data_IF_297849817669
#
_entry.id   IF_297849817669
#
_cell.length_a   1.000
_cell.length_b   1.000
_cell.length_c   1.000
_cell.angle_alpha   90.00
_cell.angle_beta   90.00
_cell.angle_gamma   90.00
#
_symmetry.space_group_name_H-M   'P 1'
#
loop_
_entity.id
_entity.type
_entity.pdbx_description
1 polymer ?
#
# COMPACT_ATOMS: atom_id res chain seq x y z
N UNK A 1 -42.20 36.90 33.43
CA UNK A 1 -40.80 36.35 33.27
C UNK A 1 -40.80 34.95 32.75
N UNK A 2 -41.41 34.49 31.65
CA UNK A 2 -41.09 32.78 31.83
C UNK A 2 -39.57 32.88 30.82
N UNK A 3 -38.69 32.47 31.60
CA UNK A 3 -37.12 31.78 31.31
C UNK A 3 -37.19 30.43 30.40
N UNK A 4 -37.42 31.11 29.15
CA UNK A 4 -37.02 29.66 27.83
C UNK A 4 -35.48 29.37 28.03
N UNK A 5 -35.42 28.21 28.71
CA UNK A 5 -34.19 27.36 28.46
C UNK A 5 -34.01 27.14 27.38
N UNK A 6 -33.80 27.17 26.39
CA UNK A 6 -32.94 26.63 24.96
C UNK A 6 -32.46 25.51 26.04
N UNK A 7 -32.90 23.82 25.85
CA UNK A 7 -32.26 22.61 25.47
C UNK A 7 -31.13 22.38 24.35
N UNK A 8 -29.98 22.98 24.54
CA UNK A 8 -28.86 22.16 23.51
C UNK A 8 -29.21 21.15 23.88
N UNK A 9 -29.44 20.60 22.77
CA UNK A 9 -29.20 19.08 22.57
C UNK A 9 -27.93 19.18 22.02
N UNK A 10 -26.98 18.47 22.84
CA UNK A 10 -25.71 17.74 22.86
C UNK A 10 -26.00 16.83 21.37
N UNK A 11 -25.48 17.10 20.57
CA UNK A 11 -25.94 16.52 19.16
C UNK A 11 -24.62 14.95 19.33
N UNK A 12 -24.82 14.21 19.84
CA UNK A 12 -23.68 13.03 20.53
C UNK A 12 -23.61 12.62 18.46
N UNK A 13 -22.52 12.71 17.83
CA UNK A 13 -21.95 12.34 16.63
C UNK A 13 -21.66 11.03 16.88
N UNK A 14 -22.24 9.63 16.18
CA UNK A 14 -21.56 8.10 16.06
C UNK A 14 -20.64 8.72 15.59
N UNK A 15 -19.22 7.55 15.61
CA UNK A 15 -18.52 7.49 14.99
C UNK A 15 -18.90 6.59 13.47
N UNK A 16 -17.69 6.81 12.59
CA UNK A 16 -18.38 6.05 11.49
C UNK A 16 -17.19 5.30 10.61
N UNK A 17 -17.17 4.15 10.09
CA UNK A 17 -16.74 2.98 9.65
C UNK A 17 -16.45 4.14 8.08
N UNK A 18 -15.05 3.89 7.72
CA UNK A 18 -14.61 4.43 5.86
C UNK A 18 -14.35 3.40 5.62
N UNK A 19 -14.34 3.24 4.17
CA UNK A 19 -14.25 2.62 3.44
C UNK A 19 -13.21 2.91 2.27
N UNK A 20 -11.81 1.76 2.13
CA UNK A 20 -10.84 2.71 1.23
C UNK A 20 -10.79 1.47 0.09
N UNK A 21 -11.18 2.27 -1.40
CA UNK A 21 -11.08 1.52 -2.53
C UNK A 21 -9.79 1.29 -3.05
N UNK A 22 -9.10 0.24 -3.58
CA UNK A 22 -8.08 0.89 -4.77
C UNK A 22 -8.23 0.06 -5.82
N UNK A 23 -7.70 0.49 -6.54
CA UNK A 23 -7.50 0.55 -8.35
C UNK A 23 -6.97 0.13 -8.59
N UNK A 24 -6.01 0.10 -9.69
CA UNK A 24 -4.60 -0.06 -10.06
C UNK A 24 -4.67 0.56 -11.63
N UNK A 25 -3.64 0.98 -12.32
CA UNK A 25 -3.41 1.33 -13.36
C UNK A 25 -1.59 0.98 -13.86
N UNK A 26 -1.79 1.10 -14.86
CA UNK A 26 -0.26 1.02 -15.37
C UNK A 26 -0.21 2.24 -16.64
N UNK A 27 0.91 3.48 -16.24
CA UNK A 27 0.80 4.57 -17.01
C UNK A 27 -0.64 5.60 -17.28
N UNK A 28 -1.45 5.69 -16.28
CA UNK A 28 -3.01 5.45 -16.31
C UNK A 28 -3.77 4.58 -16.83
N UNK A 29 -3.59 3.80 -17.68
CA UNK A 29 -4.48 2.92 -18.22
C UNK A 29 -4.96 1.53 -17.07
N UNK A 30 -6.47 1.35 -17.03
CA UNK A 30 -6.26 0.66 -15.85
C UNK A 30 -6.10 -0.79 -16.03
N UNK A 31 -5.87 -1.53 -15.04
CA UNK A 31 -5.77 -2.87 -15.09
C UNK A 31 -6.40 -3.46 -14.16
N UNK A 32 -6.71 -4.60 -14.12
CA UNK A 32 -7.48 -5.76 -13.95
C UNK A 32 -7.24 -7.18 -14.08
N UNK A 33 -7.39 -8.12 -12.96
CA UNK A 33 -6.83 -9.42 -12.92
C UNK A 33 -7.04 -10.64 -14.27
N UNK A 34 -7.82 -9.51 -15.43
CA UNK A 34 -8.06 -9.95 -16.46
C UNK A 34 -7.07 -9.63 -17.28
N UNK A 35 -5.70 -8.96 -17.28
CA UNK A 35 -4.48 -7.72 -18.00
C UNK A 35 -3.60 -9.23 -17.21
N UNK A 36 -3.49 -9.97 -16.76
CA UNK A 36 -2.62 -11.18 -15.95
C UNK A 36 -2.12 -12.01 -16.85
N UNK A 37 -0.64 -12.17 -16.50
CA UNK A 37 -0.10 -13.35 -17.44
C UNK A 37 0.08 -13.09 -18.88
N UNK A 38 -0.03 -11.58 -19.68
CA UNK A 38 0.44 -10.88 -20.76
C UNK A 38 1.62 -10.46 -20.81
N UNK A 39 2.35 -10.64 -21.44
CA UNK A 39 3.54 -9.77 -21.85
C UNK A 39 2.97 -8.61 -22.65
N UNK A 40 2.49 -7.74 -22.06
CA UNK A 40 1.53 -6.36 -22.75
C UNK A 40 1.83 -5.47 -22.09
N UNK A 41 2.94 -5.07 -21.08
CA UNK A 41 3.28 -3.93 -19.86
C UNK A 41 4.80 -3.39 -20.69
N UNK A 42 4.79 -2.42 -20.26
CA UNK A 42 6.62 -1.75 -21.15
C UNK A 42 6.89 -1.12 -20.00
N UNK A 43 7.69 -0.97 -19.09
CA UNK A 43 8.21 -0.10 -18.56
C UNK A 43 9.06 1.17 -18.78
N UNK A 44 9.44 1.99 -18.28
CA UNK A 44 10.57 2.99 -18.81
C UNK A 44 12.00 2.68 -19.21
N UNK A 45 12.45 1.34 -19.08
CA UNK A 45 13.94 1.23 -19.49
C UNK A 45 13.27 0.50 -20.81
N UNK A 46 12.15 0.24 -21.86
CA UNK A 46 11.67 0.15 -22.70
C UNK A 46 11.32 -1.90 -22.31
N UNK A 47 11.23 -2.35 -21.54
CA UNK A 47 11.23 -3.77 -21.29
C UNK A 47 10.05 -4.15 -21.26
N UNK A 48 9.63 -4.89 -22.19
CA UNK A 48 8.09 -5.60 -22.37
C UNK A 48 8.14 -6.43 -21.04
N UNK A 49 7.08 -6.50 -20.41
CA UNK A 49 6.44 -6.94 -19.12
C UNK A 49 4.87 -7.93 -18.99
N UNK A 50 4.70 -9.10 -18.06
CA UNK A 50 3.72 -9.53 -17.75
C UNK A 50 3.19 -9.12 -16.32
N UNK A 51 1.95 -9.25 -15.91
CA UNK A 51 1.76 -8.84 -14.34
C UNK A 51 1.63 -10.90 -13.94
N UNK A 52 1.99 -11.54 -13.14
CA UNK A 52 1.55 -12.69 -12.53
C UNK A 52 1.04 -12.77 -11.04
N UNK A 53 1.24 -11.27 -11.01
CA UNK A 53 1.09 -11.80 -8.92
C UNK A 53 1.55 -10.26 -8.80
N UNK A 54 0.43 -9.48 -7.90
CA UNK A 54 0.14 -8.45 -7.30
C UNK A 54 -0.90 -8.74 -6.25
N UNK A 55 0.20 -7.98 -5.55
CA UNK A 55 -0.65 -8.20 -3.89
C UNK A 55 0.32 -7.33 -3.21
N UNK A 56 0.02 -6.45 -1.85
CA UNK A 56 0.50 -5.28 -1.12
C UNK A 56 -0.18 -5.39 -0.01
N UNK A 57 0.09 -4.82 0.58
CA UNK A 57 -0.15 -4.41 2.80
C UNK A 57 -0.52 -2.88 2.59
N UNK A 58 -1.41 -2.99 3.47
CA UNK A 58 -1.79 -1.46 3.87
C UNK A 58 -2.27 -1.75 5.23
N UNK A 59 -1.79 -0.36 5.89
CA UNK A 59 -1.81 -0.39 7.41
C UNK A 59 -1.92 1.02 8.03
N UNK A 60 -2.15 1.01 8.99
CA UNK A 60 -1.88 2.30 9.79
C UNK A 60 -2.88 3.48 9.24
N UNK A 61 -3.77 3.38 8.50
CA UNK A 61 -4.91 4.43 8.15
C UNK A 61 -5.44 5.32 9.41
N UNK A 62 -4.66 6.91 9.41
CA UNK A 62 -4.89 7.77 10.34
C UNK A 62 -5.20 8.82 9.89
N UNK A 63 -6.57 9.85 10.96
CA UNK A 63 -7.06 11.38 10.67
C UNK A 63 -6.37 12.03 11.00
N UNK A 64 -6.02 13.44 10.88
CA UNK A 64 -5.74 14.37 11.55
C UNK A 64 -6.81 15.15 11.46
N UNK A 65 -7.56 15.55 12.48
CA UNK A 65 -8.66 16.65 12.80
C UNK A 65 -8.02 18.15 12.54
N UNK A 66 -9.40 19.25 12.12
CA UNK A 66 -8.56 20.50 12.41
C UNK A 66 -8.14 20.98 13.65
N UNK A 67 -9.01 20.47 14.92
CA UNK A 67 -8.49 20.49 16.34
C UNK A 67 -6.70 20.03 16.29
N UNK A 68 -6.10 19.01 15.75
CA UNK A 68 -4.47 18.76 15.58
C UNK A 68 -5.14 17.22 16.01
N UNK A 69 -6.09 16.83 16.48
CA UNK A 69 -6.29 15.02 17.27
C UNK A 69 -6.09 14.54 16.09
N UNK A 70 -5.26 13.36 16.15
CA UNK A 70 -5.14 12.74 15.87
C UNK A 70 -5.99 11.52 16.05
N UNK A 71 -6.94 10.83 15.00
CA UNK A 71 -6.97 8.97 15.15
C UNK A 71 -6.34 8.26 14.31
N UNK A 72 -6.13 6.96 14.99
CA UNK A 72 -5.29 5.73 14.78
C UNK A 72 -6.22 4.88 14.30
N UNK A 73 -6.36 4.40 12.95
CA UNK A 73 -7.07 2.85 12.86
C UNK A 73 -6.19 1.61 13.11
N UNK A 74 -5.85 1.05 13.92
CA UNK A 74 -5.59 -0.16 13.75
C UNK A 74 -5.56 -1.45 12.66
N UNK A 75 -6.11 -1.02 11.69
CA UNK A 75 -6.35 -1.34 10.96
C UNK A 75 -5.45 -2.07 9.90
N UNK A 76 -5.15 -3.61 9.03
CA UNK A 76 -4.64 -3.44 8.39
C UNK A 76 -5.62 -4.57 7.12
N UNK A 77 -5.10 -4.76 5.92
CA UNK A 77 -5.49 -5.45 5.23
C UNK A 77 -4.46 -5.68 3.26
N UNK A 78 -4.53 -6.79 3.52
CA UNK A 78 -3.92 -7.59 1.95
C UNK A 78 -4.42 -7.01 1.08
N UNK A 79 -4.31 -6.11 -0.18
CA UNK A 79 -5.00 -6.35 -1.30
C UNK A 79 -4.39 -7.14 -2.34
N UNK A 80 -5.32 -7.30 -3.05
CA UNK A 80 -4.36 -9.11 -4.32
C UNK A 80 -5.31 -8.61 -5.07
N UNK A 81 -5.08 -8.07 -6.18
CA UNK A 81 -5.30 -8.02 -7.42
C UNK A 81 -5.43 -9.33 -8.37
N UNK A 82 -4.66 -10.02 -8.25
CA UNK A 82 -4.69 -11.83 -9.03
C UNK A 82 -5.93 -12.36 -8.82
N UNK A 83 -6.18 -12.40 -7.05
CA UNK A 83 -7.51 -13.08 -6.75
C UNK A 83 -8.66 -12.04 -7.03
N UNK A 84 -8.77 -10.70 -7.07
CA UNK A 84 -9.35 -9.54 -6.92
C UNK A 84 -10.13 -9.65 -5.36
N UNK A 85 -9.10 -10.06 -4.38
CA UNK A 85 -9.25 -9.92 -3.18
C UNK A 85 -9.18 -8.57 -2.53
N UNK A 86 -10.20 -8.42 -1.44
CA UNK A 86 -9.75 -7.20 -0.56
C UNK A 86 -9.46 -5.57 -1.00
N UNK A 87 -9.86 -5.56 -2.40
CA UNK A 87 -9.51 -4.37 -3.23
C UNK A 87 -10.40 -3.43 -2.74
N UNK A 88 -11.61 -3.53 -1.55
CA UNK A 88 -12.36 -2.80 -0.89
C UNK A 88 -12.29 -3.28 0.92
N UNK A 89 -11.85 -1.67 1.01
CA UNK A 89 -11.09 -2.26 2.75
C UNK A 89 -12.21 -1.25 3.75
N UNK A 90 -13.36 -1.88 4.51
CA UNK A 90 -13.76 -0.55 5.19
C UNK A 90 -13.42 -1.27 7.12
N UNK A 91 -12.75 -0.13 7.57
CA UNK A 91 -12.26 0.24 8.56
C UNK A 91 -12.83 -0.70 9.51
N UNK A 92 -12.39 -1.25 10.67
CA UNK A 92 -13.23 -2.10 11.91
C UNK A 92 -13.42 -0.82 12.97
N UNK A 93 -12.66 0.41 12.82
CA UNK A 93 -13.28 1.17 13.97
C UNK A 93 -13.63 2.10 13.27
N UNK A 94 -14.40 2.98 14.02
CA UNK A 94 -15.31 4.54 13.39
C UNK A 94 -14.00 6.27 14.13
N UNK A 95 -14.63 6.59 13.48
CA UNK A 95 -14.16 8.48 13.11
C UNK A 95 -15.42 9.02 13.51
N UNK A 96 -15.36 10.48 14.01
CA UNK A 96 -16.39 11.20 13.70
C UNK A 96 -16.57 11.57 12.81
N UNK A 97 -17.60 11.88 12.47
CA UNK A 97 -17.61 13.30 11.32
C UNK A 97 -17.78 14.10 11.36
N UNK A 98 -16.87 14.75 10.20
CA UNK A 98 -16.68 16.48 10.80
C UNK A 98 -14.99 16.46 9.59
N UNK A 99 -14.77 17.20 9.39
CA UNK A 99 -13.64 17.64 8.80
C UNK A 99 -12.20 17.15 9.17
N UNK A 100 -11.48 16.80 8.24
CA UNK A 100 -10.25 16.44 8.78
C UNK A 100 -8.64 16.89 7.91
N UNK A 101 -8.11 17.30 8.40
CA UNK A 101 -6.63 17.94 7.74
C UNK A 101 -6.39 17.32 6.49
N UNK A 102 -5.71 15.72 6.72
CA UNK A 102 -5.43 14.91 6.27
C UNK A 102 -5.80 13.34 6.61
N UNK A 103 -5.97 12.69 5.49
CA UNK A 103 -5.99 11.48 5.76
C UNK A 103 -5.17 10.57 5.10
N UNK A 104 -4.18 9.81 6.07
CA UNK A 104 -3.07 8.94 5.49
C UNK A 104 -3.32 7.54 5.64
N UNK A 105 -2.65 6.79 4.65
CA UNK A 105 -2.34 5.24 5.24
C UNK A 105 -1.02 4.87 5.51
N UNK A 106 -0.78 3.65 5.50
CA UNK A 106 0.92 3.25 5.71
C UNK A 106 0.87 2.25 4.30
N UNK A 107 2.29 1.63 3.45
CA UNK A 107 2.23 0.93 2.73
C UNK A 107 3.10 -0.19 3.51
N UNK A 108 2.83 -1.05 3.70
CA UNK A 108 3.66 -2.10 4.84
C UNK A 108 3.66 -2.21 6.18
N UNK A 109 3.87 -3.10 6.96
CA UNK A 109 3.97 -2.42 8.57
C UNK A 109 4.68 -1.58 9.04
N UNK A 110 5.03 -0.82 10.06
CA UNK A 110 6.13 -0.04 10.51
C UNK A 110 6.86 -1.05 11.43
N UNK A 111 8.02 -0.84 11.75
CA UNK A 111 8.85 -2.14 12.23
C UNK A 111 8.65 -2.75 13.64
N UNK A 112 7.70 -1.91 14.26
CA UNK A 112 7.66 -3.01 15.40
C UNK A 112 6.94 -3.63 15.22
N UNK A 113 5.80 -3.00 14.87
CA UNK A 113 4.60 -4.02 13.97
C UNK A 113 5.20 -5.59 13.14
N UNK A 114 6.15 -4.93 12.52
CA UNK A 114 6.40 -6.30 11.70
C UNK A 114 6.88 -7.42 12.11
N UNK A 115 6.31 -8.30 13.04
CA UNK A 115 6.40 -9.49 13.72
C UNK A 115 6.50 -10.89 13.11
N UNK A 116 7.64 -11.70 12.87
CA UNK A 116 7.09 -12.90 12.75
C UNK A 116 6.01 -13.62 13.61
N UNK A 117 4.96 -14.01 12.53
CA UNK A 117 3.94 -15.10 13.10
C UNK A 117 2.96 -14.73 13.40
N UNK A 118 2.75 -12.98 13.50
CA UNK A 118 1.87 -11.92 14.66
C UNK A 118 0.77 -11.79 13.85
N UNK A 119 0.25 -12.42 12.47
CA UNK A 119 -0.99 -12.19 11.73
C UNK A 119 -1.08 -13.52 11.26
N UNK A 120 -2.10 -14.26 11.92
CA UNK A 120 -2.30 -15.77 11.17
C UNK A 120 -2.89 -15.79 9.56
N UNK A 121 -3.62 -14.87 9.45
CA UNK A 121 -4.19 -14.62 7.75
C UNK A 121 -3.14 -13.98 7.06
N UNK A 122 -2.31 -13.58 7.19
CA UNK A 122 -0.81 -13.32 6.62
C UNK A 122 0.06 -14.37 6.63
N UNK A 123 -0.05 -15.31 7.59
CA UNK A 123 0.65 -16.73 7.45
C UNK A 123 -0.12 -17.53 6.38
N UNK A 124 -1.01 -17.61 6.87
CA UNK A 124 -1.82 -18.53 5.92
C UNK A 124 -1.79 -18.06 4.11
N UNK A 125 -1.70 -16.53 4.22
CA UNK A 125 -1.47 -16.38 2.62
C UNK A 125 -0.28 -16.76 2.02
N UNK A 126 0.79 -17.21 2.97
CA UNK A 126 1.90 -17.42 2.43
C UNK A 126 3.06 -15.73 2.43
N UNK A 127 2.51 -14.85 3.11
CA UNK A 127 3.02 -13.59 2.79
C UNK A 127 4.35 -13.16 3.98
N UNK A 128 4.73 -14.48 4.76
CA UNK A 128 5.80 -13.97 5.55
C UNK A 128 7.44 -13.99 4.76
N UNK A 129 8.26 -13.26 5.28
CA UNK A 129 9.72 -12.92 4.72
C UNK A 129 10.35 -14.03 5.86
N UNK A 130 11.18 -15.00 4.87
CA UNK A 130 11.99 -15.72 5.58
C UNK A 130 12.67 -15.22 6.68
N UNK A 131 13.13 -16.01 7.69
CA UNK A 131 13.91 -15.39 9.33
C UNK A 131 15.35 -14.97 8.30
N UNK A 132 16.18 -15.45 7.67
CA UNK A 132 17.22 -15.15 7.20
C UNK A 132 17.57 -14.11 6.22
N UNK A 133 16.30 -13.49 5.76
CA UNK A 133 16.25 -12.33 4.96
C UNK A 133 15.17 -10.78 6.08
N UNK A 134 15.64 -11.15 7.65
CA UNK A 134 14.95 -10.55 8.62
C UNK A 134 13.42 -11.00 9.11
N UNK A 135 12.89 -12.13 8.75
CA UNK A 135 11.59 -12.14 8.86
C UNK A 135 10.26 -11.13 8.62
N UNK A 136 9.18 -11.57 9.48
CA UNK A 136 8.26 -10.62 9.68
C UNK A 136 7.25 -10.87 8.10
N UNK A 137 6.83 -9.81 7.62
CA UNK A 137 6.25 -9.92 6.59
C UNK A 137 6.58 -9.14 5.16
N UNK A 138 5.87 -9.38 4.05
CA UNK A 138 6.14 -8.30 2.99
C UNK A 138 5.88 -7.06 3.04
N UNK A 139 5.96 -6.42 2.12
CA UNK A 139 5.19 -5.15 2.01
C UNK A 139 4.12 -5.14 0.74
N UNK A 140 5.08 -5.24 -0.33
CA UNK A 140 4.67 -5.92 -1.64
C UNK A 140 5.07 -7.39 -2.33
N UNK A 141 4.57 -7.86 -3.18
CA UNK A 141 4.68 -8.89 -4.09
C UNK A 141 4.21 -8.90 -5.32
N UNK A 142 5.18 -8.51 -5.79
CA UNK A 142 5.19 -8.33 -7.71
C UNK A 142 5.67 -9.06 -8.08
N UNK A 143 5.06 -10.76 -8.55
CA UNK A 143 6.07 -10.87 -9.90
C UNK A 143 5.23 -11.59 -11.13
N UNK A 144 5.96 -11.73 -11.95
CA UNK A 144 5.96 -11.59 -13.64
C UNK A 144 7.30 -12.13 -14.51
N UNK A 145 6.86 -11.93 -15.48
CA UNK A 145 8.36 -12.13 -16.53
C UNK A 145 8.30 -10.88 -17.76
N UNK A 146 9.55 -10.78 -18.09
CA UNK A 146 9.79 -10.07 -18.92
C UNK A 146 10.43 -10.30 -20.15
N UNK A 147 10.57 -9.87 -20.95
CA UNK A 147 11.90 -9.94 -22.20
C UNK A 147 12.73 -9.45 -22.00
N UNK A 148 13.73 -10.32 -21.70
CA UNK A 148 15.27 -10.11 -21.28
C UNK A 148 16.27 -9.30 -22.89
N UNK A 149 17.47 -8.89 -22.47
CA UNK A 149 18.14 -7.90 -23.33
C UNK A 149 18.50 -9.26 -24.57
N UNK A 150 18.67 -10.80 -24.41
CA UNK A 150 18.66 -11.79 -25.06
C UNK A 150 17.21 -12.03 -26.32
N UNK A 151 15.90 -11.56 -25.94
CA UNK A 151 14.98 -11.37 -26.44
C UNK A 151 14.16 -12.66 -26.02
N UNK A 152 15.07 -13.12 -24.17
CA UNK A 152 13.94 -14.51 -23.97
C UNK A 152 13.21 -13.91 -22.54
N UNK A 153 12.06 -14.70 -22.03
CA UNK A 153 11.39 -14.52 -21.28
C UNK A 153 12.06 -14.74 -20.18
N UNK A 154 12.37 -14.02 -19.45
CA UNK A 154 12.87 -14.22 -18.09
C UNK A 154 11.65 -14.09 -16.13
N UNK A 155 11.82 -14.59 -15.54
CA UNK A 155 10.94 -14.31 -14.38
C UNK A 155 11.94 -13.34 -13.64
N UNK A 156 11.23 -11.97 -12.97
CA UNK A 156 11.23 -11.42 -12.61
C UNK A 156 10.11 -11.47 -10.72
N UNK A 157 11.05 -10.93 -9.90
CA UNK A 157 10.47 -11.52 -8.51
C UNK A 157 10.68 -9.86 -7.50
N UNK A 158 9.61 -8.24 -7.83
CA UNK A 158 9.98 -7.33 -7.38
C UNK A 158 9.08 -7.46 -5.79
N UNK A 159 9.95 -8.13 -4.77
CA UNK A 159 9.22 -7.91 -3.32
C UNK A 159 9.96 -7.16 -2.70
N UNK A 160 8.87 -6.03 -2.24
CA UNK A 160 9.50 -5.11 -1.02
C UNK A 160 9.30 -5.92 0.63
N UNK A 161 10.54 -5.49 0.80
CA UNK A 161 10.14 -6.10 2.88
C UNK A 161 11.09 -4.84 3.32
N UNK A 162 11.26 -4.91 4.56
CA UNK A 162 12.14 -4.30 5.31
C UNK A 162 13.97 -4.56 4.87
N UNK A 163 14.42 -3.53 4.44
CA UNK A 163 16.02 -3.48 4.06
C UNK A 163 17.12 -4.47 5.31
N UNK A 164 17.82 -4.97 5.12
CA UNK A 164 19.07 -5.66 5.85
C UNK A 164 20.24 -5.16 5.59
N UNK A 165 20.47 -4.19 6.24
CA UNK A 165 21.91 -3.78 6.51
C UNK A 165 22.77 -4.60 7.11
N UNK A 166 24.10 -4.91 5.84
CA UNK A 166 24.54 -6.33 5.84
C UNK A 166 25.78 -5.64 7.44
N UNK A 167 26.21 -4.40 7.68
CA UNK A 167 26.65 -4.23 8.55
C UNK A 167 25.80 -4.15 9.47
N UNK A 168 24.70 -4.46 9.56
CA UNK A 168 23.75 -4.41 11.26
C UNK A 168 22.85 -5.15 10.49
N UNK A 169 22.75 -6.45 10.84
CA UNK A 169 21.42 -7.62 10.34
C UNK A 169 20.63 -7.77 11.24
N UNK A 170 20.69 -7.11 12.58
CA UNK A 170 19.48 -7.00 14.05
C UNK A 170 18.90 -6.24 14.20
N UNK A 171 18.78 -4.91 13.00
CA UNK A 171 18.63 -3.75 13.09
C UNK A 171 17.71 -3.82 11.33
N UNK A 172 17.07 -3.93 10.98
CA UNK A 172 16.38 -3.93 9.83
C UNK A 172 15.57 -2.20 9.43
N UNK A 173 16.56 -1.90 8.39
CA UNK A 173 15.35 -0.61 8.27
C UNK A 173 14.21 -0.79 7.93
N UNK A 174 13.51 0.11 8.39
CA UNK A 174 11.57 0.18 7.92
C UNK A 174 11.69 1.18 6.36
N UNK A 175 11.30 0.60 5.32
CA UNK A 175 10.90 0.73 4.49
C UNK A 175 9.57 0.51 3.59
N UNK A 176 9.06 0.80 4.93
CA UNK A 176 7.24 1.32 4.72
C UNK A 176 7.30 2.24 4.59
N UNK A 177 6.11 3.54 4.26
CA UNK A 177 6.22 4.34 4.03
C UNK A 177 4.76 5.21 4.45
N UNK A 178 4.37 6.30 4.67
CA UNK A 178 3.14 6.41 4.57
C UNK A 178 2.53 7.43 3.84
N UNK A 179 1.47 7.52 2.90
CA UNK A 179 0.50 8.44 2.10
C UNK A 179 -0.03 9.36 2.90
N UNK A 180 0.15 10.48 2.14
CA UNK A 180 -0.89 11.48 2.37
C UNK A 180 -1.68 12.22 1.55
N UNK A 181 -3.42 11.55 1.28
CA UNK A 181 -3.99 11.46 0.53
C UNK A 181 -4.96 13.56 0.52
N UNK A 182 -4.29 14.32 1.35
CA UNK A 182 -4.91 15.26 1.93
C UNK A 182 -5.98 15.34 2.91
N UNK A 183 -6.67 16.56 2.68
CA UNK A 183 -7.88 16.71 3.49
C UNK A 183 -9.15 15.75 2.98
N UNK A 184 -10.30 15.75 3.81
CA UNK A 184 -11.28 15.17 3.79
C UNK A 184 -12.08 15.65 4.17
N UNK A 185 -13.66 15.07 4.20
CA UNK A 185 -14.59 15.46 4.96
C UNK A 185 -15.31 14.33 5.23
N UNK A 186 -15.45 13.73 6.60
CA UNK A 186 -16.25 12.38 6.75
C UNK A 186 -17.64 12.29 6.92
N UNK A 187 -18.62 11.81 6.71
CA UNK A 187 -19.53 11.81 6.67
C UNK A 187 -20.66 10.09 6.83
N UNK A 188 -21.64 9.66 6.92
CA UNK A 188 -21.85 8.80 7.54
C UNK A 188 -21.35 7.25 6.39
N UNK A 189 -20.91 7.54 5.12
CA UNK A 189 -20.81 6.66 3.60
C UNK A 189 -19.47 6.85 3.53
N UNK A 190 -18.10 7.49 4.05
CA UNK A 190 -17.10 7.90 3.28
C UNK A 190 -16.61 6.56 2.28
N UNK A 191 -16.59 7.09 1.36
CA UNK A 191 -15.38 6.18 0.58
C UNK A 191 -14.07 6.91 0.02
N UNK A 192 -13.16 6.51 -0.05
CA UNK A 192 -12.12 7.36 -0.63
C UNK A 192 -11.79 6.26 -1.52
N UNK A 193 -11.40 6.62 -2.93
CA UNK A 193 -10.88 5.77 -3.88
C UNK A 193 -9.56 6.64 -4.34
N UNK A 194 -8.72 5.19 -3.94
CA UNK A 194 -7.22 5.42 -4.21
C UNK A 194 -6.35 4.34 -5.59
N UNK A 195 -5.65 5.39 -6.24
CA UNK A 195 -5.33 4.28 -7.18
C UNK A 195 -3.79 3.96 -7.17
N UNK A 196 -3.57 2.73 -7.20
CA UNK A 196 -1.83 2.68 -7.32
C UNK A 196 -1.65 2.82 -9.24
N UNK A 197 -0.71 3.59 -9.32
CA UNK A 197 0.04 3.35 -10.75
C UNK A 197 1.15 2.17 -11.04
N UNK A 198 0.93 1.26 -11.05
CA UNK A 198 1.70 0.30 -10.74
C UNK A 198 3.39 0.07 -11.44
N UNK A 199 3.53 0.98 -12.62
CA UNK A 199 4.49 1.69 -13.65
C UNK A 199 5.55 2.18 -12.99
N UNK A 200 4.92 3.29 -11.81
CA UNK A 200 5.60 3.76 -10.86
C UNK A 200 7.01 3.44 -9.86
N UNK A 201 6.29 1.98 -9.19
CA UNK A 201 7.35 1.09 -9.20
C UNK A 201 8.85 0.96 -9.79
N UNK A 202 8.66 1.17 -11.37
CA UNK A 202 9.82 0.84 -12.39
C UNK A 202 10.40 2.04 -12.93
N UNK A 203 9.97 3.57 -12.38
CA UNK A 203 10.60 4.56 -12.82
C UNK A 203 10.79 5.90 -12.45
N UNK A 204 10.44 5.88 -11.29
CA UNK A 204 10.37 7.32 -10.15
C UNK A 204 11.10 6.87 -9.00
N UNK A 205 11.77 7.93 -8.18
CA UNK A 205 12.86 8.73 -9.02
C UNK A 205 13.47 8.14 -9.33
N UNK A 206 13.71 6.12 -9.68
CA UNK A 206 14.50 5.41 -10.49
C UNK A 206 14.21 4.86 -11.66
N UNK A 207 14.32 4.96 -12.37
CA UNK A 207 14.50 4.40 -13.60
C UNK A 207 15.22 2.71 -13.56
N UNK A 208 14.23 1.31 -13.49
CA UNK A 208 14.50 -0.13 -13.30
C UNK A 208 14.78 -0.99 -14.37
N UNK A 209 15.78 -1.32 -14.33
CA UNK A 209 16.53 -2.57 -15.15
C UNK A 209 16.38 -3.44 -14.85
N UNK A 210 15.31 -4.40 -15.15
CA UNK A 210 15.01 -5.48 -14.96
C UNK A 210 15.87 -6.70 -15.67
N UNK A 211 16.75 -6.21 -16.82
CA UNK A 211 17.96 -6.97 -17.11
C UNK A 211 18.94 -7.30 -15.74
N UNK A 212 19.36 -6.52 -15.06
CA UNK A 212 19.84 -5.84 -13.73
C UNK A 212 19.62 -6.55 -11.80
N UNK A 213 17.76 -6.06 -12.23
CA UNK A 213 17.04 -6.12 -10.93
C UNK A 213 15.99 -6.87 -11.45
N UNK A 214 16.00 -7.88 -11.15
CA UNK A 214 14.90 -9.18 -11.82
C UNK A 214 14.63 -10.07 -10.24
N UNK A 215 15.72 -10.89 -9.97
CA UNK A 215 15.64 -12.10 -8.75
C UNK A 215 16.76 -11.54 -7.48
N UNK A 216 16.37 -12.45 -6.27
CA UNK A 216 17.15 -12.02 -5.66
C UNK A 216 17.32 -10.66 -4.88
N UNK A 217 15.97 -9.71 -4.99
CA UNK A 217 16.24 -8.49 -4.73
C UNK A 217 16.25 -8.47 -3.11
N UNK A 218 15.41 -9.08 -2.30
CA UNK A 218 15.23 -9.17 -1.06
C UNK A 218 16.40 -9.25 -0.06
N UNK A 219 17.21 -9.79 -0.48
CA UNK A 219 18.51 -9.62 0.70
C UNK A 219 19.42 -8.23 -0.08
N UNK A 220 19.26 -7.84 -0.78
CA UNK A 220 19.75 -6.17 -1.60
C UNK A 220 19.59 -5.48 -0.31
N UNK A 221 20.48 -5.05 0.16
CA UNK A 221 19.72 -3.91 0.82
C UNK A 221 19.58 -2.36 0.26
N UNK A 222 20.23 -2.17 -1.14
CA UNK A 222 20.41 -0.66 -1.87
C UNK A 222 19.22 -1.27 -2.48
N UNK A 223 18.79 -1.89 -3.36
CA UNK A 223 17.93 -2.59 -3.95
C UNK A 223 16.97 -1.81 -3.41
N UNK A 224 16.59 -2.53 -2.13
CA UNK A 224 14.52 -2.04 -1.11
C UNK A 224 14.94 -0.85 -1.02
N UNK A 225 16.46 0.15 -0.86
CA UNK A 225 16.19 1.38 -0.80
C UNK A 225 15.72 2.36 -1.98
N UNK A 226 15.67 1.72 -3.18
CA UNK A 226 15.31 1.74 -4.52
C UNK A 226 13.89 1.48 -4.65
N UNK A 227 13.33 0.67 -4.27
CA UNK A 227 12.09 0.25 -4.08
C UNK A 227 11.33 0.87 -3.04
N UNK A 228 11.71 1.20 -1.86
CA UNK A 228 11.00 2.27 -0.73
C UNK A 228 10.64 4.12 -1.77
N UNK A 229 11.93 4.28 -2.39
CA UNK A 229 11.99 5.77 -2.96
C UNK A 229 11.04 5.49 -3.95
N UNK A 230 10.93 4.74 -5.06
CA UNK A 230 9.77 4.13 -6.24
C UNK A 230 8.29 4.30 -5.67
N UNK A 231 8.17 3.57 -4.66
CA UNK A 231 6.40 3.17 -4.22
C UNK A 231 6.50 4.59 -3.80
N UNK A 232 7.04 5.40 -3.29
CA UNK A 232 6.41 6.68 -2.55
C UNK A 232 5.53 7.66 -3.42
N UNK A 233 5.87 7.62 -4.77
CA UNK A 233 5.48 7.73 -5.99
C UNK A 233 4.07 7.19 -6.13
N UNK A 234 3.84 6.07 -6.14
CA UNK A 234 2.95 4.88 -6.80
C UNK A 234 1.68 5.12 -6.62
N UNK A 235 0.72 6.22 -5.46
CA UNK A 235 -0.38 5.80 -5.28
C UNK A 235 -0.75 7.76 -4.90
N UNK A 236 -2.56 7.83 -5.75
CA UNK A 236 -3.04 8.70 -6.16
C UNK A 236 -4.55 8.71 -5.32
N UNK A 237 -4.83 10.17 -4.73
CA UNK A 237 -6.30 10.01 -4.47
C UNK A 237 -7.15 10.34 -5.67
N UNK A 238 -8.24 9.54 -6.06
CA UNK A 238 -8.53 9.55 -7.39
C UNK A 238 -10.30 10.54 -6.62
N UNK A 239 -10.66 10.00 -6.00
CA UNK A 239 -11.67 10.95 -4.80
C UNK A 239 -12.52 10.25 -3.94
N UNK A 240 -13.26 11.28 -2.69
CA UNK A 240 -13.93 10.97 -1.95
C UNK A 240 -15.51 10.98 -2.74
N UNK A 241 -16.00 10.10 -1.88
CA UNK A 241 -17.59 10.11 -1.89
C UNK A 241 -18.13 9.69 -0.72
N UNK A 242 -20.00 10.12 -0.63
CA UNK A 242 -20.23 10.27 0.52
C UNK A 242 -21.53 10.02 -0.16
#
# INVERSE_FOLDING_TARGET
>A
MLSNCSEDRDIRLNPVAITLNFSHSWNGTEITNTDFNQLKFTNENDQVLSIERLRYLISEVSLTHESGEITILDDYNLVDLENNESLSFRTSEGVLPGNYNSITFRFGFKQEDNSDGAYQDLNTASFNVPEPLGGGYHFMQFDGKFINSASDEAPFLYHVISAIDPSNVNDPIDTSFTLNMGPTTIGSNTIINIQMDVSEWFKNPNTWDLNEYNINLMGNYEVQLLMNQNGSSAFDLVSITQ
#
